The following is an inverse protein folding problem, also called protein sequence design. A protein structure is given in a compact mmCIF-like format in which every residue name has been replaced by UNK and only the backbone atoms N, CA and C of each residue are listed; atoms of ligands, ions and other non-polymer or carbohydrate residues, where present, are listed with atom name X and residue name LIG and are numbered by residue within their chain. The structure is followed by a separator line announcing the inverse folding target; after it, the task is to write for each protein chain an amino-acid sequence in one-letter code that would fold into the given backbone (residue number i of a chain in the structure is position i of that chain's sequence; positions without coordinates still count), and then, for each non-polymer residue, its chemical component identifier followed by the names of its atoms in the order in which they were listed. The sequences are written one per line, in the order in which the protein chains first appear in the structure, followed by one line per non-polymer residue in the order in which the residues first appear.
data_IF_613125262738
#
_entry.id   IF_613125262738
#
_cell.length_a   1.000
_cell.length_b   1.000
_cell.length_c   1.000
_cell.angle_alpha   90.00
_cell.angle_beta   90.00
_cell.angle_gamma   90.00
#
_symmetry.space_group_name_H-M   'P 1'
#
loop_
_entity.id
_entity.type
_entity.pdbx_description
1 polymer ?
#
# COMPACT_ATOMS: atom_id res chain seq x y z
N UNK A 1 14.48 -2.51 22.95
CA UNK A 1 13.24 -2.15 22.59
C UNK A 1 12.50 -2.32 24.01
N UNK A 2 11.99 -1.69 23.55
CA UNK A 2 10.31 -0.83 25.52
C UNK A 2 9.35 -1.64 24.58
N UNK A 3 8.70 -2.56 25.49
CA UNK A 3 8.26 -3.65 25.55
C UNK A 3 6.65 -3.90 26.37
N UNK A 4 5.32 -3.56 26.23
CA UNK A 4 4.60 -3.87 27.44
C UNK A 4 3.84 -5.73 26.91
N UNK A 5 3.53 -6.38 28.61
CA UNK A 5 3.12 -7.21 28.09
C UNK A 5 1.50 -7.34 27.88
N UNK A 6 0.81 -7.97 27.06
CA UNK A 6 -0.52 -7.78 26.88
C UNK A 6 -1.32 -9.13 27.76
N UNK A 7 -2.01 -8.62 28.99
CA UNK A 7 -2.40 -9.57 29.65
C UNK A 7 -3.93 -10.66 28.73
N UNK A 8 -4.85 -9.83 27.96
CA UNK A 8 -5.30 -10.32 27.34
C UNK A 8 -5.52 -9.95 26.13
N UNK A 9 -5.33 -10.30 24.73
CA UNK A 9 -4.73 -10.27 23.44
C UNK A 9 -5.98 -10.31 22.67
N UNK A 10 -7.27 -10.57 23.54
CA UNK A 10 -8.69 -10.48 22.94
C UNK A 10 -9.13 -9.24 23.14
N UNK A 11 -9.21 -8.90 24.32
CA UNK A 11 -9.96 -7.47 24.84
C UNK A 11 -8.81 -6.35 24.70
N UNK A 12 -9.27 -5.45 25.26
CA UNK A 12 -8.73 -4.16 24.67
C UNK A 12 -7.61 -3.74 24.78
N UNK A 13 -6.66 -3.59 23.80
CA UNK A 13 -4.78 -2.96 24.47
C UNK A 13 -4.64 -2.17 25.41
N UNK A 14 -5.88 -1.86 26.25
CA UNK A 14 -5.39 -0.89 26.91
C UNK A 14 -5.03 -1.25 28.65
N UNK A 15 -5.10 -2.69 28.65
CA UNK A 15 -4.65 -3.39 30.29
C UNK A 15 -3.16 -3.79 29.56
N UNK A 16 -2.02 -3.04 29.70
CA UNK A 16 -0.70 -3.23 29.15
C UNK A 16 -0.07 -2.96 30.78
N UNK A 17 0.33 -4.64 31.12
CA UNK A 17 1.57 -4.43 32.25
C UNK A 17 2.79 -3.22 32.07
N UNK A 18 3.16 -3.02 33.31
CA UNK A 18 4.67 -2.60 33.02
C UNK A 18 5.62 -2.27 31.90
N UNK A 19 5.48 -1.32 31.57
CA UNK A 19 6.89 -1.30 30.45
C UNK A 19 8.28 -1.61 30.68
N UNK A 20 8.83 -2.83 30.16
CA UNK A 20 10.29 -3.29 30.39
C UNK A 20 11.11 -3.26 28.53
N UNK A 21 12.34 -2.64 29.15
CA UNK A 21 13.10 -2.96 27.82
C UNK A 21 14.13 -4.12 27.85
N UNK A 22 13.59 -5.01 26.70
CA UNK A 22 13.95 -6.26 26.74
C UNK A 22 14.61 -6.38 24.73
N UNK A 23 15.96 -7.47 24.55
CA UNK A 23 16.39 -7.57 23.46
C UNK A 23 15.69 -8.32 23.00
N UNK A 24 15.55 -7.87 21.54
CA UNK A 24 14.35 -8.72 20.56
C UNK A 24 14.99 -10.37 20.47
N UNK A 25 15.92 -10.53 20.71
CA UNK A 25 16.27 -11.98 20.68
C UNK A 25 15.72 -12.64 21.64
N UNK A 26 14.72 -11.92 22.85
CA UNK A 26 14.70 -13.32 23.73
C UNK A 26 12.92 -13.24 23.02
N UNK A 27 12.36 -13.13 22.40
CA UNK A 27 11.54 -13.70 21.78
C UNK A 27 11.41 -14.50 20.57
N UNK A 28 10.92 -15.64 20.76
CA UNK A 28 10.60 -16.75 19.71
C UNK A 28 10.36 -16.16 18.47
N UNK A 29 9.40 -15.18 18.08
CA UNK A 29 9.03 -14.73 16.94
C UNK A 29 8.74 -12.93 16.95
N UNK A 30 9.54 -12.23 15.87
CA UNK A 30 8.97 -10.97 15.97
C UNK A 30 7.87 -10.57 15.05
N UNK A 31 6.89 -10.00 14.95
CA UNK A 31 6.54 -9.56 13.20
C UNK A 31 6.16 -7.98 13.38
N UNK A 32 6.75 -7.57 12.14
CA UNK A 32 6.78 -6.32 11.50
C UNK A 32 5.43 -6.05 11.07
N UNK A 33 4.36 -5.32 11.91
CA UNK A 33 3.00 -5.38 11.13
C UNK A 33 3.14 -3.88 11.30
N UNK A 34 3.80 -2.84 11.74
CA UNK A 34 3.61 -1.35 11.74
C UNK A 34 3.06 -1.32 10.45
N UNK A 35 1.76 -0.30 10.25
CA UNK A 35 1.27 0.13 9.02
C UNK A 35 1.81 1.69 8.94
N UNK A 36 1.92 1.71 7.32
CA UNK A 36 2.35 3.12 6.89
C UNK A 36 1.63 4.24 7.60
N UNK A 37 2.18 5.27 7.39
CA UNK A 37 3.33 5.83 6.23
C UNK A 37 4.84 5.54 6.31
N UNK A 38 5.24 4.93 4.77
CA UNK A 38 6.69 4.59 5.15
C UNK A 38 7.38 5.53 5.25
N UNK A 39 7.50 6.52 5.81
CA UNK A 39 8.53 7.62 6.20
C UNK A 39 9.80 7.21 6.81
N UNK A 40 10.56 8.36 7.30
CA UNK A 40 11.88 7.65 7.74
C UNK A 40 12.14 6.94 9.13
N UNK A 41 10.46 7.44 10.03
CA UNK A 41 11.25 6.38 11.34
C UNK A 41 10.47 5.28 11.17
N UNK A 42 9.24 4.18 10.25
CA UNK A 42 8.89 3.62 9.51
C UNK A 42 10.47 2.84 9.02
N UNK A 43 11.04 3.53 8.22
CA UNK A 43 12.43 3.02 7.63
C UNK A 43 13.83 2.84 8.74
N UNK A 44 13.95 3.62 9.73
CA UNK A 44 14.50 3.72 10.65
C UNK A 44 14.32 2.18 11.82
N UNK A 45 13.08 2.02 12.01
CA UNK A 45 12.60 0.72 12.53
C UNK A 45 13.08 -0.49 11.87
N UNK A 46 13.01 -0.29 10.28
CA UNK A 46 13.57 -1.40 9.65
C UNK A 46 14.89 -1.61 9.62
N UNK A 47 15.59 -0.56 9.33
CA UNK A 47 17.19 -0.87 9.85
C UNK A 47 17.35 -1.31 11.25
N UNK A 48 16.46 -1.15 12.21
CA UNK A 48 17.25 -1.70 13.72
C UNK A 48 16.60 -2.87 13.73
N UNK A 49 15.50 -3.44 12.66
CA UNK A 49 15.17 -4.97 12.73
C UNK A 49 16.24 -5.45 12.06
N UNK A 50 16.74 -4.92 11.21
CA UNK A 50 17.56 -5.54 10.13
C UNK A 50 18.57 -6.10 11.18
N UNK A 51 19.31 -4.64 11.28
CA UNK A 51 20.51 -5.54 12.67
C UNK A 51 19.96 -6.51 13.60
N UNK A 52 18.74 -6.16 14.40
CA UNK A 52 18.49 -7.38 15.21
C UNK A 52 18.18 -8.71 14.39
N UNK A 53 17.93 -9.18 13.45
CA UNK A 53 17.67 -10.28 12.38
C UNK A 53 19.57 -11.14 12.34
N UNK A 54 20.65 -9.59 12.29
CA UNK A 54 21.33 -10.17 12.08
C UNK A 54 22.69 -10.68 13.23
N UNK A 55 21.88 -10.39 14.62
CA UNK A 55 22.02 -10.63 16.20
C UNK A 55 21.21 -11.99 16.43
N UNK A 56 20.28 -12.46 15.56
CA UNK A 56 20.14 -13.60 15.78
C UNK A 56 18.43 -14.05 15.81
N UNK A 57 17.98 -12.45 15.99
CA UNK A 57 16.51 -12.23 16.21
C UNK A 57 15.75 -13.09 15.00
N UNK A 58 14.30 -13.37 15.58
CA UNK A 58 13.63 -14.10 14.11
C UNK A 58 12.45 -13.03 14.28
N UNK A 59 12.70 -12.54 12.90
CA UNK A 59 11.85 -11.34 12.43
C UNK A 59 10.67 -11.78 11.65
N UNK A 60 9.53 -11.27 11.16
CA UNK A 60 8.93 -11.68 9.92
C UNK A 60 7.93 -10.56 10.32
N UNK A 61 7.69 -9.94 9.40
CA UNK A 61 8.14 -9.75 7.38
C UNK A 61 9.81 -9.64 7.86
N UNK A 62 10.45 -10.61 6.75
CA UNK A 62 11.90 -9.61 6.83
C UNK A 62 12.21 -8.51 6.63
N UNK A 63 12.84 -7.40 7.39
CA UNK A 63 13.08 -6.12 7.21
C UNK A 63 13.47 -5.56 6.41
N UNK A 64 14.82 -6.61 5.47
CA UNK A 64 14.84 -6.48 3.60
C UNK A 64 14.54 -6.23 3.06
N UNK A 65 13.24 -6.90 2.74
CA UNK A 65 12.29 -7.17 1.99
C UNK A 65 11.13 -5.94 1.91
N UNK A 66 10.82 -5.95 3.25
CA UNK A 66 9.96 -4.61 3.48
C UNK A 66 10.77 -3.18 2.98
N UNK A 67 11.87 -2.89 2.86
CA UNK A 67 13.11 -1.92 2.85
C UNK A 67 12.74 -1.98 1.03
N UNK A 68 12.96 -2.98 0.33
CA UNK A 68 13.30 -3.25 -1.07
C UNK A 68 11.71 -3.12 -1.69
N UNK A 69 10.98 -3.84 -0.85
CA UNK A 69 9.89 -3.83 -1.64
C UNK A 69 8.43 -2.30 -1.66
N UNK A 70 8.67 -1.88 -1.95
CA UNK A 70 7.42 -0.28 -1.71
C UNK A 70 6.29 -0.77 -2.67
N UNK A 71 5.37 -1.03 -2.51
CA UNK A 71 4.09 -1.41 -2.84
C UNK A 71 3.48 -0.90 -4.34
N UNK A 72 3.86 0.20 -4.10
CA UNK A 72 3.47 1.24 -5.16
C UNK A 72 4.61 1.36 -6.36
N UNK A 73 5.83 1.30 -5.82
CA UNK A 73 7.01 1.59 -6.61
C UNK A 73 7.86 0.31 -7.78
N UNK A 74 7.88 -1.09 -6.43
CA UNK A 74 7.98 -2.02 -6.90
C UNK A 74 6.73 -2.89 -8.00
N UNK A 75 5.46 -1.93 -7.84
CA UNK A 75 4.47 -2.69 -8.98
C UNK A 75 4.83 -2.31 -10.43
N UNK A 76 5.27 -1.18 -10.56
CA UNK A 76 6.15 -0.58 -12.14
C UNK A 76 7.01 -1.95 -12.53
N UNK A 77 7.32 -3.34 -12.25
CA UNK A 77 8.10 -4.33 -12.50
C UNK A 77 7.32 -5.03 -13.78
N UNK A 78 5.73 -4.66 -13.22
CA UNK A 78 4.65 -5.76 -13.54
C UNK A 78 3.79 -4.64 -14.56
N UNK A 79 4.58 -3.62 -14.94
CA UNK A 79 3.35 -2.43 -15.75
C UNK A 79 2.73 -2.81 -16.52
N UNK A 80 3.14 -3.92 -17.53
CA UNK A 80 2.09 -4.35 -18.36
C UNK A 80 0.50 -5.07 -17.85
N UNK A 81 0.87 -5.34 -16.55
CA UNK A 81 -0.48 -5.67 -15.53
C UNK A 81 -1.16 -4.35 -15.21
N UNK A 82 -0.58 -3.11 -15.39
CA UNK A 82 -1.01 -1.81 -14.96
C UNK A 82 -1.90 -0.76 -15.75
N UNK A 83 -2.17 -0.22 -15.23
CA UNK A 83 -2.56 1.44 -16.40
C UNK A 83 -2.03 1.79 -16.59
N UNK A 84 -1.58 3.26 -17.20
CA UNK A 84 -0.42 3.85 -17.59
C UNK A 84 -0.17 4.97 -16.39
N UNK A 85 1.21 4.64 -16.13
CA UNK A 85 1.55 4.75 -14.74
C UNK A 85 2.80 5.64 -14.96
N UNK A 86 3.06 7.23 -14.26
CA UNK A 86 4.54 7.58 -14.44
C UNK A 86 4.67 8.13 -12.96
N UNK A 87 5.60 8.35 -12.66
CA UNK A 87 6.21 8.73 -11.47
C UNK A 87 6.99 9.86 -11.46
N UNK A 88 6.68 10.78 -10.90
CA UNK A 88 7.47 12.52 -11.56
C UNK A 88 6.92 13.34 -10.07
N UNK A 89 8.34 14.47 -10.03
CA UNK A 89 7.93 15.76 -9.34
C UNK A 89 7.93 16.91 -10.09
N UNK A 90 7.40 16.83 -11.73
CA UNK A 90 7.25 17.44 -12.95
C UNK A 90 6.42 18.02 -12.78
N UNK A 91 5.87 19.33 -12.52
CA UNK A 91 4.45 20.33 -13.29
C UNK A 91 4.50 20.09 -14.82
N UNK A 92 5.57 20.28 -15.80
CA UNK A 92 5.12 20.24 -17.12
C UNK A 92 4.62 18.59 -17.04
N UNK A 93 5.36 17.49 -16.62
CA UNK A 93 4.75 15.67 -17.10
C UNK A 93 3.76 15.30 -16.09
N UNK A 94 3.13 16.02 -15.40
CA UNK A 94 2.02 15.94 -14.92
C UNK A 94 0.99 17.09 -16.12
N UNK A 95 1.03 18.04 -16.59
CA UNK A 95 0.62 18.39 -18.06
C UNK A 95 0.21 17.64 -18.99
N UNK A 96 1.55 17.36 -19.18
CA UNK A 96 1.39 16.10 -20.63
C UNK A 96 1.11 15.33 -20.29
N UNK A 97 0.91 14.57 -19.09
CA UNK A 97 0.27 12.92 -18.64
C UNK A 97 -1.23 13.42 -18.72
N UNK A 98 -1.80 14.13 -18.43
CA UNK A 98 -2.81 14.24 -18.35
C UNK A 98 -3.67 15.20 -19.59
N UNK A 99 -2.77 15.65 -20.72
CA UNK A 99 -3.21 16.05 -21.92
C UNK A 99 -3.34 14.96 -23.01
N UNK A 100 -2.89 13.55 -22.38
CA UNK A 100 -2.70 12.38 -22.92
C UNK A 100 -3.94 11.78 -22.79
N UNK A 101 -4.28 11.76 -21.33
CA UNK A 101 -5.34 10.63 -20.70
C UNK A 101 -6.89 11.44 -20.16
N UNK A 102 -6.77 12.77 -20.21
CA UNK A 102 -8.02 13.58 -19.70
C UNK A 102 -8.46 13.77 -18.24
N UNK A 103 -8.20 12.49 -17.64
CA UNK A 103 -8.38 11.97 -16.28
C UNK A 103 -7.74 11.14 -15.84
N UNK A 104 -7.37 11.60 -14.70
CA UNK A 104 -5.91 11.13 -14.06
C UNK A 104 -5.79 11.29 -12.67
N UNK A 105 -5.67 10.19 -12.02
CA UNK A 105 -4.96 10.23 -10.31
C UNK A 105 -4.03 10.32 -10.18
N UNK A 106 -3.59 11.45 -9.30
CA UNK A 106 -2.26 11.76 -8.47
C UNK A 106 -2.03 11.43 -7.11
N UNK A 107 -1.65 10.33 -6.52
CA UNK A 107 -1.33 9.83 -4.92
C UNK A 107 0.24 9.93 -4.58
N UNK A 108 0.58 10.24 -3.38
CA UNK A 108 2.17 9.82 -2.90
C UNK A 108 2.71 8.23 -2.98
N UNK A 109 3.64 8.18 -2.83
CA UNK A 109 4.42 6.97 -2.72
C UNK A 109 4.25 6.73 -1.73
N UNK A 110 4.03 7.01 -0.69
CA UNK A 110 4.20 6.54 0.64
C UNK A 110 3.03 6.39 1.73
N UNK A 111 1.98 6.84 1.02
CA UNK A 111 0.47 6.89 1.55
C UNK A 111 -0.26 5.68 1.74
N UNK A 112 -1.28 5.21 2.58
CA UNK A 112 -2.36 4.27 2.81
C UNK A 112 -3.75 4.57 2.85
N UNK A 113 -4.66 3.82 2.55
CA UNK A 113 -6.00 3.96 2.97
C UNK A 113 -6.75 4.93 1.88
N UNK A 114 -6.33 5.49 0.63
CA UNK A 114 -6.82 6.37 0.03
C UNK A 114 -6.69 7.88 0.41
N UNK A 115 -5.55 8.11 1.44
CA UNK A 115 -5.17 9.29 1.74
C UNK A 115 -4.80 10.21 0.94
N UNK A 116 -4.97 11.29 0.57
CA UNK A 116 -4.28 12.06 -0.84
C UNK A 116 -3.92 11.32 -2.08
N UNK A 117 -5.12 10.65 -1.80
CA UNK A 117 -5.32 10.36 -3.45
C UNK A 117 -6.52 11.21 -4.16
N UNK A 118 -6.31 11.65 -5.47
CA UNK A 118 -6.53 13.18 -6.14
C UNK A 118 -6.90 12.31 -7.68
N UNK A 119 -8.09 12.78 -8.10
CA UNK A 119 -8.77 12.52 -9.35
C UNK A 119 -8.81 13.84 -9.52
N UNK A 120 -8.07 13.82 -11.20
CA UNK A 120 -7.85 15.67 -11.85
C UNK A 120 -8.81 15.36 -12.78
N UNK A 121 -9.83 15.67 -13.40
CA UNK A 121 -10.66 16.26 -14.99
C UNK A 121 -9.51 17.33 -15.73
N UNK A 122 -9.46 18.30 -15.09
CA UNK A 122 -8.57 19.13 -15.77
C UNK A 122 -7.41 19.94 -14.96
N UNK A 123 -6.15 20.24 -15.30
CA UNK A 123 -5.52 21.43 -14.49
C UNK A 123 -5.66 22.33 -14.68
N UNK A 124 -5.93 22.88 -13.45
CA UNK A 124 -6.36 24.37 -13.08
C UNK A 124 -5.19 24.82 -11.93
N UNK A 125 -4.74 26.01 -11.82
CA UNK A 125 -3.96 26.74 -10.32
C UNK A 125 -4.28 25.70 -8.89
N UNK A 126 -5.59 25.40 -8.76
CA UNK A 126 -6.22 24.74 -7.68
C UNK A 126 -5.32 23.20 -7.92
N UNK A 127 -5.37 22.45 -8.72
CA UNK A 127 -4.66 21.00 -9.26
C UNK A 127 -3.31 21.60 -8.78
N UNK A 128 -2.42 22.34 -9.78
CA UNK A 128 -1.45 22.71 -9.67
C UNK A 128 -0.68 22.72 -7.65
N UNK A 129 -1.46 23.56 -6.99
CA UNK A 129 -1.38 23.78 -5.67
C UNK A 129 -1.44 22.38 -5.07
N UNK A 130 -2.33 21.82 -4.88
CA UNK A 130 -1.91 20.26 -4.68
C UNK A 130 -0.64 19.22 -5.08
N UNK A 131 -0.69 19.38 -6.34
CA UNK A 131 0.75 19.02 -6.96
C UNK A 131 1.88 19.26 -6.41
N UNK A 132 1.55 20.73 -6.28
CA UNK A 132 3.02 21.50 -5.84
C UNK A 132 2.77 20.95 -4.05
N UNK A 133 1.77 20.83 -3.52
CA UNK A 133 1.87 20.60 -1.98
C UNK A 133 2.63 19.07 -2.21
N UNK A 134 2.03 18.24 -2.72
CA UNK A 134 2.68 16.54 -2.49
C UNK A 134 4.37 16.97 -2.78
N UNK A 135 4.56 17.30 -3.99
CA UNK A 135 5.77 17.51 -4.43
C UNK A 135 6.96 18.76 -3.36
N UNK A 136 6.43 18.76 -2.46
CA UNK A 136 7.62 19.58 -1.83
C UNK A 136 8.58 18.72 -0.88
N UNK A 137 10.16 19.64 -0.88
CA UNK A 137 11.52 18.53 -0.75
C UNK A 137 11.78 17.92 -1.44
N UNK A 138 10.83 18.20 -3.44
CA UNK A 138 11.30 17.40 -4.19
C UNK A 138 11.21 15.93 -4.05
N UNK A 139 10.00 15.64 -3.06
CA UNK A 139 9.48 14.34 -3.46
C UNK A 139 8.51 13.85 -4.51
N UNK A 140 8.69 12.30 -5.11
CA UNK A 140 8.00 12.04 -6.08
C UNK A 140 6.49 11.87 -5.99
N UNK A 141 5.24 12.01 -6.95
CA UNK A 141 4.58 11.21 -7.05
C UNK A 141 4.06 10.13 -8.02
N UNK A 142 2.92 9.47 -7.41
CA UNK A 142 2.60 8.64 -8.87
C UNK A 142 1.30 9.10 -9.09
N UNK A 143 1.33 9.41 -10.52
CA UNK A 143 0.21 9.75 -11.71
C UNK A 143 0.03 8.56 -12.51
N UNK A 144 -1.36 8.21 -12.56
CA UNK A 144 -2.16 6.70 -13.21
C UNK A 144 -3.28 7.67 -14.08
N UNK A 145 -3.42 6.68 -14.94
CA UNK A 145 -4.32 7.22 -16.00
C UNK A 145 -6.18 6.52 -14.89
N UNK A 146 -7.17 7.72 -14.81
CA UNK A 146 -8.13 6.59 -14.31
C UNK A 146 -8.59 5.19 -15.10
N UNK A 147 -9.04 4.83 -14.10
CA UNK A 147 -9.97 3.59 -14.64
C UNK A 147 -11.73 3.56 -14.20
N UNK A 148 -12.32 4.22 -14.82
CA UNK A 148 -13.45 4.42 -14.75
C UNK A 148 -14.78 2.96 -13.95
N UNK A 149 -14.45 1.96 -14.61
CA UNK A 149 -14.94 0.95 -13.98
C UNK A 149 -14.38 0.54 -12.06
N UNK A 150 -14.04 1.71 -11.93
CA UNK A 150 -13.37 1.49 -10.58
C UNK A 150 -14.98 1.67 -9.30
N UNK A 151 -16.43 2.19 -10.33
CA UNK A 151 -17.17 2.34 -9.73
C UNK A 151 -18.15 0.72 -9.11
N UNK A 152 -17.67 -0.08 -10.08
CA UNK A 152 -18.42 -1.45 -9.72
C UNK A 152 -17.10 -2.23 -8.61
N UNK A 153 -15.94 -1.14 -7.99
CA UNK A 153 -15.32 -2.15 -7.04
C UNK A 153 -13.70 -2.32 -7.35
N UNK A 154 -12.52 -2.47 -6.77
CA UNK A 154 -11.75 -3.27 -6.74
C UNK A 154 -11.63 -4.63 -5.94
N UNK A 155 -10.72 -5.54 -6.17
CA UNK A 155 -10.83 -6.85 -5.58
C UNK A 155 -9.91 -7.17 -4.86
N UNK A 156 -9.69 -7.07 -3.92
CA UNK A 156 -8.61 -7.49 -3.07
C UNK A 156 -8.85 -9.22 -2.89
N UNK A 157 -7.57 -9.62 -3.22
CA UNK A 157 -7.47 -11.43 -3.49
C UNK A 157 -6.02 -11.27 -2.73
N UNK A 158 -6.76 -12.62 -1.89
CA UNK A 158 -5.36 -12.84 -0.94
C UNK A 158 -5.54 -14.41 -1.62
N UNK A 159 -3.25 -14.04 -1.33
CA UNK A 159 -2.59 -15.41 -1.90
C UNK A 159 -2.28 -15.85 -0.79
N UNK A 160 -2.11 -16.85 -0.19
CA UNK A 160 -1.42 -17.93 0.83
C UNK A 160 -0.66 -19.25 0.13
N UNK A 161 0.39 -19.24 0.54
CA UNK A 161 1.51 -19.68 -0.18
C UNK A 161 1.56 -20.19 -1.73
N UNK A 162 1.43 -18.82 -2.19
CA UNK A 162 1.26 -19.60 -3.82
C UNK A 162 -0.31 -19.66 -4.83
N UNK A 163 -1.14 -19.72 -3.30
CA UNK A 163 -2.35 -20.07 -4.18
C UNK A 163 -3.75 -19.22 -3.59
N UNK A 164 -4.07 -18.84 -4.81
CA UNK A 164 -5.44 -17.65 -4.62
C UNK A 164 -6.65 -18.32 -3.26
N UNK A 165 -6.84 -17.50 -2.59
CA UNK A 165 -8.19 -17.47 -1.55
C UNK A 165 -9.22 -17.82 -2.85
N UNK A 166 -10.40 -19.04 -2.69
CA UNK A 166 -11.68 -18.66 -3.21
C UNK A 166 -12.23 -17.31 -3.56
N UNK A 167 -12.16 -16.81 -2.43
CA UNK A 167 -13.21 -15.31 -2.39
C UNK A 167 -12.00 -14.45 -2.40
N UNK A 168 -12.56 -13.13 -2.47
CA UNK A 168 -12.02 -11.79 -2.65
C UNK A 168 -13.01 -10.84 -1.76
N UNK A 169 -12.06 -9.60 -1.47
CA UNK A 169 -13.05 -8.76 -0.93
C UNK A 169 -13.08 -7.56 -2.03
N UNK A 170 -14.78 -7.31 -2.23
CA UNK A 170 -14.82 -6.29 -3.02
C UNK A 170 -15.28 -5.00 -2.70
N UNK A 171 -14.43 -4.32 -2.99
CA UNK A 171 -14.12 -2.77 -2.19
C UNK A 171 -14.94 -1.42 -2.99
N UNK A 172 -16.73 -1.57 -3.17
CA UNK A 172 -16.81 -0.61 -3.77
C UNK A 172 -17.08 0.87 -3.05
N UNK A 173 -16.64 1.83 -4.25
CA UNK A 173 -16.65 3.40 -3.72
C UNK A 173 -18.74 4.00 -3.49
N UNK A 174 -18.34 4.76 -2.52
CA UNK A 174 -20.24 5.04 -2.24
C UNK A 174 -19.97 6.37 -2.46
N UNK A 175 -21.59 7.04 -2.36
CA UNK A 175 -21.33 7.93 -2.33
C UNK A 175 -20.72 9.13 -3.19
N UNK A 176 -20.78 8.64 -4.68
CA UNK A 176 -19.91 9.59 -5.62
C UNK A 176 -18.92 9.48 -5.56
N UNK A 177 -18.07 8.84 -4.60
CA UNK A 177 -16.01 8.41 -4.43
C UNK A 177 -15.94 7.85 -5.71
N UNK A 178 -14.78 7.91 -6.01
CA UNK A 178 -14.29 7.20 -6.34
C UNK A 178 -12.89 6.11 -5.84
N UNK A 179 -12.92 6.21 -4.33
CA UNK A 179 -11.72 5.76 -3.75
C UNK A 179 -12.66 4.24 -2.87
N UNK A 180 -12.18 3.40 -3.35
CA UNK A 180 -13.08 1.64 -3.08
C UNK A 180 -12.55 1.15 -1.35
N UNK A 181 -11.78 2.05 -1.11
CA UNK A 181 -10.99 1.89 0.49
C UNK A 181 -11.85 2.45 1.40
N UNK A 182 -11.84 0.92 1.87
CA UNK A 182 -12.82 0.95 3.23
C UNK A 182 -13.17 1.95 4.00
N UNK A 183 -11.65 2.53 4.83
CA UNK A 183 -10.88 3.59 5.61
C UNK A 183 -11.58 4.85 5.08
N UNK A 184 -11.94 5.07 3.69
CA UNK A 184 -12.50 5.98 3.09
C UNK A 184 -13.84 6.39 2.67
N UNK A 185 -14.31 5.33 3.16
CA UNK A 185 -16.12 4.75 3.28
C UNK A 185 -16.61 4.02 2.29
N UNK A 186 -15.73 2.83 1.61
CA UNK A 186 -15.82 1.95 0.48
C UNK A 186 -16.60 0.95 1.49
N UNK A 187 -17.61 0.37 0.52
CA UNK A 187 -18.71 -0.78 1.31
C UNK A 187 -17.46 -1.79 0.64
N UNK A 188 -17.52 -2.86 1.64
CA UNK A 188 -16.98 -4.64 1.24
C UNK A 188 -17.87 -5.00 1.34
N UNK A 189 -17.83 -5.74 -0.11
CA UNK A 189 -18.43 -7.21 -0.16
C UNK A 189 -17.55 -8.82 -0.71
N UNK A 190 -17.85 -9.83 -0.13
CA UNK A 190 -17.40 -10.76 0.18
C UNK A 190 -17.46 -11.68 -1.61
N UNK A 191 -16.82 -11.70 -2.35
CA UNK A 191 -17.36 -12.32 -3.96
C UNK A 191 -16.17 -13.42 -4.62
N UNK A 192 -16.88 -14.14 -5.11
CA UNK A 192 -16.40 -15.61 -5.24
C UNK A 192 -15.84 -15.09 -6.45
N UNK A 193 -14.41 -15.78 -6.43
CA UNK A 193 -13.80 -15.53 -8.07
C UNK A 193 -14.14 -16.50 -8.95
N UNK A 194 -13.90 -16.39 -10.33
CA UNK A 194 -14.17 -16.55 -11.36
C UNK A 194 -12.98 -17.27 -11.62
N UNK A 195 -13.67 -18.66 -12.60
CA UNK A 195 -12.53 -19.49 -13.07
C UNK A 195 -11.57 -18.84 -14.25
N UNK A 196 -12.13 -17.82 -14.93
CA UNK A 196 -10.92 -16.88 -15.52
C UNK A 196 -10.12 -15.89 -14.53
N UNK A 197 -10.82 -15.58 -13.57
CA UNK A 197 -10.13 -14.81 -12.06
C UNK A 197 -8.18 -15.59 -11.81
N UNK A 198 -9.17 -17.00 -11.35
CA UNK A 198 -8.02 -17.82 -10.92
C UNK A 198 -7.23 -18.47 -11.82
N UNK A 199 -7.45 -18.28 -13.17
CA UNK A 199 -6.71 -18.87 -14.20
C UNK A 199 -5.57 -17.08 -14.20
N UNK A 200 -6.19 -16.62 -14.49
CA UNK A 200 -4.84 -15.11 -14.77
C UNK A 200 -3.89 -14.77 -13.30
N UNK A 201 -4.71 -15.64 -12.08
CA UNK A 201 -3.78 -15.48 -11.20
C UNK A 201 -2.61 -16.39 -10.89
N UNK A 202 -2.83 -17.59 -11.22
CA UNK A 202 -2.17 -18.85 -11.46
C UNK A 202 -0.81 -18.26 -12.51
N UNK A 203 -1.15 -18.13 -13.75
CA UNK A 203 -0.51 -18.04 -14.65
C UNK A 203 0.64 -16.40 -14.15
N UNK A 204 0.43 -15.17 -13.22
CA UNK A 204 1.42 -14.94 -13.22
C UNK A 204 2.82 -15.23 -12.27
N UNK A 205 2.29 -16.74 -11.42
CA UNK A 205 2.93 -16.98 -10.55
C UNK A 205 4.02 -18.08 -11.25
N UNK A 206 4.16 -18.57 -12.46
CA UNK A 206 4.95 -19.42 -13.55
C UNK A 206 5.77 -18.75 -13.64
N UNK A 207 5.53 -17.05 -14.33
CA UNK A 207 6.99 -16.59 -14.65
C UNK A 207 7.77 -15.79 -13.96
N UNK A 208 7.51 -16.28 -12.46
CA UNK A 208 8.34 -15.67 -11.37
C UNK A 208 9.53 -16.41 -10.75
N UNK A 209 10.15 -17.45 -11.52
CA UNK A 209 11.35 -18.75 -11.52
C UNK A 209 12.17 -18.04 -12.52
#
# INVERSE_FOLDING_TARGET
TVCSKVNDPFNSITDMEETVALQLIYFDKVFMRKDPPVDENYMNALYLLEVASFMGANIINEPKALQTFNEKVLALRFAKFMTETLITNQALTLKEFHAKHHEIILKPLNGMGGQSVYKFHEITSNELEVFDGLTQNNRQVMLQKFIPEIIEGDYRILIINGQPFHKALARIPQDGSFLGNLAAGGKGECRSLTAVSYTHLRAHETHSN
#
